data_IF_658429549086
#
_entry.id   IF_658429549086
#
_cell.length_a   1.000
_cell.length_b   1.000
_cell.length_c   1.000
_cell.angle_alpha   90.00
_cell.angle_beta   90.00
_cell.angle_gamma   90.00
#
_symmetry.space_group_name_H-M   'P 1'
#
loop_
_entity.id
_entity.type
_entity.pdbx_description
1 polymer ?
#
# COMPACT_ATOMS: atom_id res chain seq x y z
N UNK A 1 -2.89 29.75 -40.09
CA UNK A 1 -3.28 30.12 -38.60
C UNK A 1 -4.18 28.96 -37.82
N UNK A 2 -3.61 28.06 -37.21
CA UNK A 2 -3.44 27.09 -36.60
C UNK A 2 -4.49 27.23 -35.45
N UNK A 3 -5.54 26.27 -35.89
CA UNK A 3 -6.94 26.27 -34.68
C UNK A 3 -6.44 26.19 -33.32
N UNK A 4 -6.15 26.99 -32.63
CA UNK A 4 -5.69 26.80 -30.96
C UNK A 4 -6.71 25.73 -30.61
N UNK A 5 -8.20 25.57 -30.78
CA UNK A 5 -8.99 24.72 -30.34
C UNK A 5 -8.78 22.87 -30.50
N UNK A 6 -8.23 22.27 -31.97
CA UNK A 6 -8.21 21.38 -32.32
C UNK A 6 -6.96 20.56 -31.38
N UNK A 7 -5.84 21.85 -31.01
CA UNK A 7 -4.27 21.32 -30.26
C UNK A 7 -4.70 20.86 -29.12
N UNK A 8 -5.83 21.90 -27.97
CA UNK A 8 -6.38 21.46 -27.08
C UNK A 8 -7.29 20.41 -27.10
N UNK A 9 -8.47 19.83 -27.93
CA UNK A 9 -9.01 18.46 -27.75
C UNK A 9 -7.94 17.25 -27.93
N UNK A 10 -7.22 17.82 -28.91
CA UNK A 10 -5.79 16.33 -29.31
C UNK A 10 -5.07 16.06 -28.37
N UNK A 11 -5.06 17.08 -27.20
CA UNK A 11 -4.52 16.61 -26.11
C UNK A 11 -5.39 16.51 -25.14
N UNK A 12 -5.76 16.87 -24.51
CA UNK A 12 -7.66 16.48 -24.04
C UNK A 12 -7.49 14.91 -24.59
N UNK A 13 -8.05 14.31 -26.26
CA UNK A 13 -8.08 13.35 -26.20
C UNK A 13 -6.78 12.10 -26.16
N UNK A 14 -5.69 12.53 -25.95
CA UNK A 14 -4.44 11.61 -25.94
C UNK A 14 -3.96 11.71 -24.30
N UNK A 15 -4.81 13.01 -23.53
CA UNK A 15 -4.98 12.96 -21.96
C UNK A 15 -5.62 11.59 -21.52
N UNK A 16 -6.59 11.75 -22.23
CA UNK A 16 -8.00 10.63 -21.87
C UNK A 16 -7.48 9.37 -22.52
N UNK A 17 -6.78 9.38 -23.32
CA UNK A 17 -6.16 7.67 -24.09
C UNK A 17 -4.59 7.47 -23.24
N UNK A 18 -4.05 8.20 -22.31
CA UNK A 18 -3.04 7.44 -21.57
C UNK A 18 -3.40 7.37 -20.07
N UNK A 19 -5.11 6.97 -20.17
CA UNK A 19 -6.01 6.38 -18.84
C UNK A 19 -6.52 5.46 -19.62
N UNK A 20 -6.25 4.57 -20.60
CA UNK A 20 -6.50 3.63 -21.02
C UNK A 20 -6.05 1.95 -20.33
N UNK A 21 -5.25 1.84 -19.36
CA UNK A 21 -5.05 0.52 -19.07
C UNK A 21 -4.96 0.53 -17.20
N UNK A 22 -6.48 0.19 -17.04
CA UNK A 22 -6.87 -0.38 -15.73
C UNK A 22 -6.44 -1.59 -15.19
N UNK A 23 -6.47 -2.06 -13.99
CA UNK A 23 -6.58 -3.71 -13.83
C UNK A 23 -8.60 -4.17 -14.15
N UNK A 24 -8.28 -5.07 -14.55
CA UNK A 24 -9.36 -5.32 -15.05
C UNK A 24 -10.28 -6.37 -14.00
N UNK A 25 -9.42 -6.78 -13.31
CA UNK A 25 -9.58 -8.06 -11.83
C UNK A 25 -8.26 -7.38 -11.03
N UNK A 26 -9.17 -8.14 -10.01
CA UNK A 26 -7.67 -8.70 -8.81
C UNK A 26 -7.01 -9.29 -8.87
N UNK A 27 -7.15 -10.42 -9.80
CA UNK A 27 -6.26 -11.45 -10.36
C UNK A 27 -4.56 -10.59 -11.08
N UNK A 28 -4.45 -9.91 -11.69
CA UNK A 28 -3.96 -9.13 -12.31
C UNK A 28 -2.94 -8.43 -11.62
N UNK A 29 -3.08 -8.26 -10.48
CA UNK A 29 -2.29 -7.95 -9.61
C UNK A 29 -0.65 -8.09 -9.19
N UNK A 30 -0.38 -9.79 -9.35
CA UNK A 30 0.48 -9.97 -8.95
C UNK A 30 1.36 -10.01 -10.64
N UNK A 31 0.93 -9.91 -11.19
CA UNK A 31 1.44 -9.31 -12.72
C UNK A 31 1.87 -7.38 -12.52
N UNK A 32 0.86 -6.76 -12.05
CA UNK A 32 1.64 -5.42 -11.97
C UNK A 32 2.61 -5.46 -10.78
N UNK A 33 2.48 -5.70 -10.06
CA UNK A 33 3.53 -5.68 -8.59
C UNK A 33 5.04 -6.06 -9.18
N UNK A 34 4.64 -7.11 -10.11
CA UNK A 34 6.40 -7.77 -10.94
C UNK A 34 6.53 -6.57 -12.14
N UNK A 35 5.45 -5.77 -12.59
CA UNK A 35 6.06 -4.92 -13.53
C UNK A 35 6.73 -3.61 -12.87
N UNK A 36 6.04 -3.55 -11.91
CA UNK A 36 6.49 -2.62 -10.76
C UNK A 36 7.84 -2.62 -9.87
N UNK A 37 8.31 -4.05 -9.72
CA UNK A 37 9.99 -3.80 -8.95
C UNK A 37 10.69 -4.80 -9.99
N UNK A 38 9.96 -5.43 -11.04
CA UNK A 38 11.12 -6.52 -11.59
C UNK A 38 11.53 -6.46 -12.94
N UNK A 39 10.68 -5.36 -13.59
CA UNK A 39 11.03 -5.08 -14.74
C UNK A 39 11.77 -3.75 -15.17
N UNK A 40 12.44 -3.38 -16.41
CA UNK A 40 13.23 -2.04 -16.80
C UNK A 40 12.93 -1.35 -16.24
N UNK A 41 13.87 0.32 -16.21
CA UNK A 41 12.62 0.98 -15.58
C UNK A 41 11.69 1.67 -16.58
N UNK A 42 11.88 1.74 -17.77
CA UNK A 42 10.84 2.46 -18.96
C UNK A 42 9.48 1.51 -19.07
N UNK A 43 9.84 0.34 -18.50
CA UNK A 43 8.39 -0.32 -18.45
C UNK A 43 8.08 -0.60 -16.75
N UNK A 44 8.52 -0.13 -16.25
CA UNK A 44 8.23 -0.18 -14.88
C UNK A 44 7.93 1.21 -14.76
N UNK A 45 8.34 2.42 -15.30
CA UNK A 45 7.17 4.40 -15.37
C UNK A 45 6.47 3.32 -16.34
N UNK A 46 6.00 3.01 -17.50
CA UNK A 46 4.71 2.84 -17.88
C UNK A 46 3.90 1.99 -17.70
N UNK A 47 3.68 1.00 -16.89
CA UNK A 47 2.88 0.53 -15.47
C UNK A 47 2.44 1.37 -14.51
N UNK A 48 3.57 2.19 -14.21
CA UNK A 48 3.41 3.38 -12.96
C UNK A 48 1.95 4.28 -13.58
N UNK A 49 2.45 4.87 -14.68
CA UNK A 49 1.44 5.71 -15.27
C UNK A 49 0.28 5.06 -15.95
N UNK A 50 0.28 3.54 -16.20
CA UNK A 50 -0.79 2.45 -16.69
C UNK A 50 -2.06 2.92 -15.32
N UNK A 51 -1.07 2.06 -14.64
CA UNK A 51 -2.04 1.44 -13.18
C UNK A 51 -2.26 2.28 -11.94
N UNK A 52 -1.59 3.65 -12.14
CA UNK A 52 -1.64 4.73 -10.85
C UNK A 52 -2.63 6.00 -11.40
N UNK A 53 -3.20 6.15 -10.45
CA UNK A 53 -3.98 7.84 -10.84
C UNK A 53 -2.63 8.88 -10.86
N UNK A 54 -3.52 10.12 -11.49
CA UNK A 54 -2.67 10.92 -11.38
C UNK A 54 -1.89 11.72 -10.31
N UNK A 55 -3.12 11.40 -9.20
CA UNK A 55 -2.88 12.51 -7.61
C UNK A 55 -3.03 11.18 -6.39
N UNK A 56 -1.89 10.34 -7.10
CA UNK A 56 -1.77 9.04 -6.48
C UNK A 56 -1.20 9.28 -5.25
N UNK A 57 -1.19 8.68 -4.10
CA UNK A 57 -0.47 8.35 -2.84
C UNK A 57 0.42 7.60 -3.09
N UNK A 58 1.50 7.57 -2.00
CA UNK A 58 2.38 6.43 -1.56
C UNK A 58 2.88 6.63 -0.37
N UNK A 59 3.23 5.77 0.45
CA UNK A 59 3.44 5.80 1.85
C UNK A 59 4.17 4.39 2.48
N UNK A 60 6.19 4.77 2.17
CA UNK A 60 6.48 3.58 2.62
C UNK A 60 7.44 4.45 3.94
N UNK A 61 8.37 3.44 4.58
CA UNK A 61 8.96 3.59 5.94
C UNK A 61 9.73 4.98 5.51
N UNK A 62 10.40 5.03 4.43
CA UNK A 62 11.55 6.15 4.62
C UNK A 62 11.17 7.40 3.95
N UNK A 63 9.68 7.20 2.84
CA UNK A 63 9.12 8.76 2.30
C UNK A 63 8.12 8.35 1.90
N UNK A 64 7.30 9.39 1.52
CA UNK A 64 6.00 9.80 1.20
C UNK A 64 5.57 10.48 0.40
N UNK A 65 4.53 10.35 -0.27
CA UNK A 65 4.25 11.95 -1.27
C UNK A 65 3.39 12.27 -1.12
N UNK A 66 2.24 12.45 -0.42
CA UNK A 66 0.99 12.45 0.05
C UNK A 66 -0.14 12.56 -1.18
N UNK A 67 -1.09 13.06 -1.43
CA UNK A 67 -1.82 13.14 -2.09
C UNK A 67 -2.43 14.65 -2.56
N UNK A 68 -1.96 14.77 -4.26
CA UNK A 68 -2.28 16.35 -4.97
C UNK A 68 -2.08 16.10 -6.17
N UNK A 69 -2.42 17.11 -6.78
CA UNK A 69 -2.55 16.81 -8.47
C UNK A 69 -1.06 16.93 -8.57
N UNK A 70 -0.78 15.28 -9.93
CA UNK A 70 0.03 15.71 -10.20
C UNK A 70 1.55 14.61 -9.58
N UNK A 71 0.58 13.97 -7.81
CA UNK A 71 1.41 13.31 -7.11
C UNK A 71 2.06 11.82 -7.49
N UNK A 72 1.79 11.43 -8.71
CA UNK A 72 2.43 10.51 -9.56
C UNK A 72 3.68 10.56 -9.70
N UNK A 73 4.21 11.90 -9.86
CA UNK A 73 5.24 11.80 -10.48
C UNK A 73 6.57 11.32 -9.48
N UNK A 74 6.19 11.72 -8.24
CA UNK A 74 6.77 11.51 -6.89
C UNK A 74 7.03 10.11 -7.49
N UNK A 75 5.93 9.34 -7.12
CA UNK A 75 6.06 8.22 -7.20
C UNK A 75 7.29 7.28 -8.36
N UNK A 76 7.07 8.28 -9.38
CA UNK A 76 8.30 7.42 -10.14
C UNK A 76 9.72 7.69 -10.41
N UNK A 77 9.73 8.89 -9.58
CA UNK A 77 10.78 9.54 -9.36
C UNK A 77 11.71 8.36 -7.61
N UNK A 78 10.64 7.53 -7.07
CA UNK A 78 10.67 6.60 -5.61
C UNK A 78 11.01 5.72 -6.40
N UNK A 79 10.33 4.71 -7.61
CA UNK A 79 10.62 3.87 -8.24
C UNK A 79 11.79 3.38 -8.98
N UNK A 80 11.88 4.53 -9.61
CA UNK A 80 13.39 4.90 -10.22
C UNK A 80 14.42 4.41 -9.01
N UNK A 81 14.53 5.09 -8.46
CA UNK A 81 15.74 5.62 -7.29
C UNK A 81 16.12 3.72 -6.86
N UNK A 82 14.72 3.41 -6.01
CA UNK A 82 15.07 1.94 -6.07
C UNK A 82 15.36 0.74 -6.99
N UNK A 83 14.57 1.10 -8.20
CA UNK A 83 15.90 0.19 -8.67
C UNK A 83 17.21 1.10 -9.42
N UNK A 84 17.66 2.13 -9.17
CA UNK A 84 19.01 2.24 -8.73
C UNK A 84 19.93 1.72 -7.71
N UNK A 85 19.22 1.90 -6.88
CA UNK A 85 19.46 0.82 -5.52
C UNK A 85 19.61 -0.01 -5.18
N UNK A 86 18.54 -1.44 -6.29
CA UNK A 86 18.83 -2.50 -6.17
C UNK A 86 17.82 -2.94 -7.42
N UNK A 87 19.66 -3.03 -8.33
CA UNK A 87 19.11 -3.04 -9.76
C UNK A 87 18.58 -4.74 -10.18
N UNK A 88 18.48 -5.63 -9.25
CA UNK A 88 17.86 -7.01 -9.31
C UNK A 88 17.57 -7.03 -7.59
N UNK A 89 16.00 -7.48 -8.01
CA UNK A 89 15.58 -7.65 -6.50
C UNK A 89 14.35 -8.96 -6.93
N UNK A 90 14.63 -10.12 -6.01
CA UNK A 90 13.97 -11.17 -5.92
C UNK A 90 12.93 -10.90 -5.48
N UNK A 91 11.43 -11.08 -5.69
CA UNK A 91 10.31 -10.74 -5.17
C UNK A 91 9.59 -11.54 -5.17
N UNK A 92 8.55 -13.00 -4.61
CA UNK A 92 7.44 -13.34 -4.17
C UNK A 92 6.54 -12.45 -3.66
N UNK A 93 5.61 -12.83 -4.10
CA UNK A 93 3.90 -12.24 -3.60
C UNK A 93 3.49 -13.80 -3.17
N UNK A 94 3.45 -13.58 -1.82
CA UNK A 94 2.86 -14.97 -0.78
C UNK A 94 1.20 -14.98 -0.90
N UNK A 95 0.25 -13.83 -0.94
CA UNK A 95 -0.95 -14.11 -0.57
C UNK A 95 -1.64 -14.39 -2.16
N UNK A 96 -0.86 -14.97 -3.30
CA UNK A 96 -1.24 -15.11 -4.74
C UNK A 96 -1.53 -16.36 -4.80
N UNK A 97 -0.38 -17.21 -3.36
CA UNK A 97 -0.35 -18.80 -3.73
C UNK A 97 -0.19 -19.85 -2.61
N UNK A 98 -0.65 -19.15 -0.96
CA UNK A 98 -0.51 -20.04 -0.38
C UNK A 98 -1.84 -20.48 0.04
N UNK A 99 -3.28 -20.64 -0.58
CA UNK A 99 -4.66 -20.93 -0.37
C UNK A 99 -4.49 -21.75 -1.43
N UNK A 100 -5.25 -23.20 -0.70
CA UNK A 100 -5.81 -24.15 -1.47
C UNK A 100 -6.11 -23.62 -2.31
N UNK A 101 -6.30 -24.73 -4.02
CA UNK A 101 -7.17 -23.96 -4.96
C UNK A 101 -8.31 -23.60 -5.49
N UNK A 102 -9.08 -23.21 -4.06
CA UNK A 102 -10.10 -22.74 -3.97
C UNK A 102 -10.53 -21.79 -2.98
N UNK A 103 -9.26 -21.00 -2.40
CA UNK A 103 -9.48 -19.71 -1.30
C UNK A 103 -8.93 -18.77 -2.36
N UNK A 104 -9.60 -17.87 -2.89
CA UNK A 104 -9.28 -16.78 -3.84
C UNK A 104 -8.50 -16.14 -2.99
N UNK A 105 -6.73 -15.58 -4.33
CA UNK A 105 -5.84 -15.23 -3.72
C UNK A 105 -6.08 -13.77 -3.71
N UNK A 106 -6.81 -13.45 -2.97
CA UNK A 106 -6.40 -11.63 -2.49
C UNK A 106 -7.16 -11.42 -1.26
N UNK A 107 -6.86 -10.67 -0.47
CA UNK A 107 -7.72 -10.04 0.38
C UNK A 107 -8.28 -8.98 -0.11
N UNK A 108 -9.50 -8.47 -1.27
CA UNK A 108 -10.01 -7.66 -1.61
C UNK A 108 -10.95 -7.30 -1.15
N UNK A 109 -10.70 -6.29 0.12
CA UNK A 109 -12.40 -6.12 0.10
C UNK A 109 -12.94 -4.79 -0.66
N UNK A 110 -13.89 -5.44 -0.82
CA UNK A 110 -14.87 -5.17 -2.32
C UNK A 110 -15.57 -3.55 -1.59
N UNK A 111 -15.90 -3.79 -0.15
CA UNK A 111 -16.81 -2.72 0.02
C UNK A 111 -15.90 -1.37 0.05
N UNK A 112 -14.91 -1.46 0.57
CA UNK A 112 -13.46 -0.25 1.14
C UNK A 112 -12.55 -0.19 0.05
N UNK A 113 -12.96 -0.89 -1.20
CA UNK A 113 -11.73 -1.27 -2.18
C UNK A 113 -10.34 -0.97 -1.91
N UNK A 114 -9.94 -2.15 -1.23
CA UNK A 114 -8.73 -1.97 -0.26
C UNK A 114 -8.15 -3.31 -0.75
N UNK A 115 -7.12 -3.11 -1.41
CA UNK A 115 -6.46 -4.92 -1.29
C UNK A 115 -5.10 -4.79 -0.97
N UNK A 116 -4.78 -6.08 -0.15
CA UNK A 116 -4.06 -6.39 1.10
C UNK A 116 -3.16 -7.65 0.09
N UNK A 117 -2.03 -6.89 -0.10
CA UNK A 117 -0.77 -7.92 -0.72
C UNK A 117 0.08 -8.48 -0.13
N UNK A 118 0.42 -9.79 0.48
CA UNK A 118 1.34 -9.90 1.08
C UNK A 118 3.17 -10.85 0.43
N UNK A 119 3.65 -9.50 0.76
CA UNK A 119 5.04 -9.80 -0.29
C UNK A 119 6.61 -10.16 0.56
N UNK A 120 7.21 -11.02 0.21
CA UNK A 120 8.56 -11.59 0.51
C UNK A 120 9.38 -10.77 -0.67
N UNK A 121 10.66 -9.74 -0.85
CA UNK A 121 11.62 -9.49 -0.88
C UNK A 121 12.98 -9.93 -0.48
N UNK A 122 14.24 -9.88 -1.78
CA UNK A 122 15.28 -9.94 -0.92
C UNK A 122 16.05 -8.65 -1.72
N UNK A 123 16.14 -7.63 -0.91
CA UNK A 123 17.02 -6.32 -1.44
C UNK A 123 18.07 -6.62 -1.28
N UNK A 124 18.60 -6.21 -2.51
CA UNK A 124 20.23 -5.93 -2.57
C UNK A 124 20.91 -4.74 -2.63
N UNK A 125 21.92 -3.98 -1.80
CA UNK A 125 22.44 -3.11 -2.47
C UNK A 125 23.65 -3.05 -3.46
N UNK A 126 23.51 -2.64 -4.58
CA UNK A 126 24.45 -2.83 -5.30
C UNK A 126 25.64 -2.55 -4.90
N UNK A 127 25.74 -1.26 -4.04
CA UNK A 127 26.99 -0.56 -3.65
C UNK A 127 27.73 -1.24 -2.79
N UNK A 128 27.05 -2.24 -1.78
CA UNK A 128 27.18 -2.90 -0.72
C UNK A 128 27.81 -4.35 -1.00
N UNK A 129 29.03 -5.23 -1.46
CA UNK A 129 29.01 -6.31 -1.83
C UNK A 129 28.85 -6.92 -0.94
N UNK A 130 27.81 -8.27 -0.98
CA UNK A 130 27.62 -9.20 0.01
C UNK A 130 26.62 -8.98 0.94
N UNK A 131 25.54 -7.48 0.75
CA UNK A 131 24.69 -7.79 1.60
C UNK A 131 23.40 -7.89 0.76
N UNK A 132 22.52 -8.60 1.61
CA UNK A 132 21.29 -9.03 1.48
C UNK A 132 20.25 -9.13 2.31
N UNK A 133 19.24 -7.89 2.31
CA UNK A 133 18.10 -8.13 3.13
C UNK A 133 16.93 -8.59 3.03
N UNK A 134 16.60 -10.33 3.29
CA UNK A 134 15.07 -10.53 2.58
C UNK A 134 13.86 -9.96 4.23
N UNK A 135 13.34 -9.10 3.53
CA UNK A 135 12.43 -8.39 4.06
C UNK A 135 11.12 -9.27 3.52
N UNK A 136 9.96 -8.69 4.58
CA UNK A 136 8.46 -8.86 4.46
C UNK A 136 7.79 -7.75 4.43
N UNK A 137 6.78 -7.72 3.93
CA UNK A 137 5.45 -5.96 4.05
C UNK A 137 4.23 -6.83 3.22
N UNK A 138 3.98 -6.24 3.73
CA UNK A 138 2.11 -6.22 3.43
C UNK A 138 1.93 -4.55 2.82
N UNK A 139 1.81 -4.75 1.39
CA UNK A 139 1.32 -3.92 1.01
C UNK A 139 -0.11 -3.71 0.73
N UNK A 140 -0.72 -2.41 1.13
CA UNK A 140 -2.08 -1.73 1.25
C UNK A 140 -2.01 -1.34 -0.12
N UNK A 141 -2.85 -1.17 -1.28
CA UNK A 141 -3.38 -0.56 -2.42
C UNK A 141 -5.07 -0.39 -2.03
N UNK A 142 -5.02 1.12 -2.12
CA UNK A 142 -6.21 2.13 -2.34
C UNK A 142 -6.91 1.86 -3.74
N UNK A 143 -8.14 1.05 -4.39
CA UNK A 143 -8.49 1.36 -5.68
C UNK A 143 -9.61 2.04 -5.95
N UNK A 144 -9.46 2.87 -6.83
CA UNK A 144 -11.14 3.17 -7.54
C UNK A 144 -11.16 2.98 -8.69
N UNK A 145 -12.71 2.80 -8.60
CA UNK A 145 -13.68 1.51 -9.84
C UNK A 145 -14.33 3.03 -10.35
N UNK A 146 -13.83 2.55 -12.23
CA UNK A 146 -14.42 3.59 -13.12
C UNK A 146 -14.97 2.65 -13.85
N UNK A 147 -16.67 2.42 -13.53
CA UNK A 147 -17.46 1.78 -14.33
C UNK A 147 -17.42 1.89 -15.53
N UNK A 148 -17.82 0.90 -16.89
CA UNK A 148 -17.15 0.81 -18.00
C UNK A 148 -18.67 1.61 -18.49
N UNK A 149 -18.77 2.72 -18.67
CA UNK A 149 -20.14 3.75 -19.24
C UNK A 149 -20.78 2.67 -20.38
N UNK A 150 -21.92 2.81 -20.41
CA UNK A 150 -22.58 1.85 -21.26
C UNK A 150 -23.19 2.52 -22.72
N UNK A 151 -21.45 2.18 -23.30
CA UNK A 151 -21.34 2.28 -24.66
C UNK A 151 -20.66 1.09 -25.70
N UNK A 152 -21.40 0.40 -25.37
CA UNK A 152 -21.51 -0.60 -27.03
C UNK A 152 -23.19 -1.17 -27.36
N UNK A 153 -23.51 -0.27 -28.80
CA UNK A 153 -24.49 -0.88 -29.25
C UNK A 153 -24.56 -1.95 -29.56
N UNK A 154 -23.09 -3.49 -29.36
CA UNK A 154 -23.40 -4.48 -30.06
C UNK A 154 -22.81 -5.18 -29.03
N UNK A 155 -24.01 -6.05 -28.42
CA UNK A 155 -23.89 -7.66 -28.51
C UNK A 155 -23.09 -8.15 -28.00
N UNK A 156 -21.74 -7.58 -27.43
CA UNK A 156 -20.92 -8.60 -26.52
C UNK A 156 -20.44 -8.02 -24.89
N UNK A 157 -21.19 -8.13 -24.34
CA UNK A 157 -21.50 -7.69 -22.88
C UNK A 157 -19.93 -8.07 -22.00
N UNK A 158 -18.70 -7.43 -22.51
CA UNK A 158 -17.58 -7.97 -21.72
C UNK A 158 -17.88 -6.72 -20.00
N UNK A 159 -18.81 -6.71 -19.53
CA UNK A 159 -19.27 -6.21 -18.22
C UNK A 159 -17.98 -6.08 -17.15
N UNK A 160 -16.60 -5.68 -17.07
CA UNK A 160 -15.55 -4.90 -16.53
C UNK A 160 -15.46 -3.74 -16.08
N UNK A 161 -15.56 -3.34 -15.10
CA UNK A 161 -15.07 -1.62 -15.10
C UNK A 161 -13.32 -1.92 -14.28
N UNK A 162 -13.02 -0.57 -14.69
CA UNK A 162 -11.78 -0.71 -14.73
C UNK A 162 -11.16 0.02 -12.76
N UNK A 163 -9.98 -1.07 -12.28
CA UNK A 163 -9.53 -0.31 -11.22
C UNK A 163 -8.20 0.61 -11.15
N UNK A 164 -8.25 1.09 -10.43
CA UNK A 164 -6.93 2.14 -10.68
C UNK A 164 -6.33 2.55 -9.27
N UNK A 165 -4.87 2.30 -9.13
CA UNK A 165 -4.15 2.41 -7.62
C UNK A 165 -4.30 3.75 -7.44
N UNK A 166 -4.83 4.52 -5.88
CA UNK A 166 -4.97 5.64 -5.61
C UNK A 166 -4.72 5.67 -4.82
N UNK A 167 -4.20 4.80 -3.74
CA UNK A 167 -3.17 5.03 -2.50
C UNK A 167 -2.53 3.94 -2.63
N UNK A 168 -0.93 3.69 -1.83
CA UNK A 168 -0.03 2.68 -2.07
C UNK A 168 0.77 2.41 -0.24
N UNK A 169 0.44 1.96 0.27
CA UNK A 169 1.24 1.95 1.63
C UNK A 169 1.62 0.95 1.99
N UNK A 170 2.84 0.44 2.19
CA UNK A 170 3.99 -0.40 2.33
C UNK A 170 4.31 -0.77 3.77
N UNK A 171 3.87 -1.43 4.74
CA UNK A 171 3.66 -1.85 6.02
C UNK A 171 5.09 -3.04 6.12
N UNK A 172 6.00 -2.06 6.50
CA UNK A 172 6.93 -3.63 7.26
C UNK A 172 6.97 -3.50 8.40
N UNK A 173 7.31 -4.81 9.01
CA UNK A 173 7.75 -4.91 10.69
C UNK A 173 9.02 -3.88 11.09
N UNK A 174 8.85 -3.72 12.10
CA UNK A 174 9.76 -2.50 12.23
C UNK A 174 10.88 -2.68 12.93
N UNK A 175 11.50 -4.42 12.91
CA UNK A 175 12.53 -4.91 12.93
C UNK A 175 13.02 -4.82 11.30
N UNK A 176 11.81 -5.16 10.62
CA UNK A 176 12.59 -5.27 9.00
C UNK A 176 13.21 -4.03 8.85
N UNK A 177 12.51 -2.72 9.08
CA UNK A 177 12.63 -1.30 8.78
C UNK A 177 14.44 -1.19 9.08
N UNK A 178 14.31 -1.30 10.68
CA UNK A 178 15.90 -0.87 11.43
C UNK A 178 16.91 -1.85 10.73
N UNK A 179 17.03 -2.77 9.83
CA UNK A 179 18.15 -3.77 9.03
C UNK A 179 18.73 -3.30 7.92
N UNK A 180 17.88 -1.99 7.20
CA UNK A 180 18.16 -0.96 6.36
C UNK A 180 18.84 0.01 6.62
N UNK A 181 18.99 0.65 7.80
CA UNK A 181 19.41 2.16 8.54
C UNK A 181 20.76 1.10 9.48
N UNK A 182 20.59 0.31 10.63
CA UNK A 182 21.42 -0.25 11.32
C UNK A 182 21.49 -1.81 11.04
N UNK A 183 23.38 -2.28 10.74
CA UNK A 183 23.68 -3.37 10.80
C UNK A 183 23.43 -3.91 12.13
N UNK A 184 22.62 -5.29 12.38
CA UNK A 184 22.65 -5.23 13.71
C UNK A 184 21.28 -4.97 14.55
N UNK A 185 20.68 -3.51 13.88
CA UNK A 185 19.57 -2.82 15.32
C UNK A 185 18.35 -4.24 15.22
N UNK A 186 17.80 -4.65 14.54
CA UNK A 186 16.63 -5.80 14.55
C UNK A 186 16.77 -6.45 16.07
N UNK A 187 18.39 -6.69 16.36
CA UNK A 187 18.36 -7.62 17.69
C UNK A 187 18.02 -6.52 18.65
N UNK A 188 18.30 -5.09 18.78
CA UNK A 188 17.91 -4.28 19.91
C UNK A 188 16.15 -4.16 19.54
N UNK A 189 15.54 -4.17 19.00
CA UNK A 189 14.23 -3.99 18.59
C UNK A 189 14.02 -5.40 19.51
N UNK A 190 14.20 -6.62 18.88
CA UNK A 190 13.82 -7.55 19.99
C UNK A 190 13.82 -7.96 21.06
N UNK A 191 15.26 -7.60 21.69
CA UNK A 191 15.32 -7.39 22.79
C UNK A 191 14.19 -6.63 23.54
N UNK A 192 14.05 -5.27 22.82
CA UNK A 192 12.96 -4.44 23.28
C UNK A 192 11.55 -4.91 23.92
N UNK A 193 11.41 -5.86 22.30
CA UNK A 193 9.79 -6.32 22.71
C UNK A 193 9.40 -7.20 23.67
N UNK A 194 10.68 -7.98 23.85
CA UNK A 194 10.89 -8.84 24.86
C UNK A 194 10.64 -8.59 25.98
N UNK A 195 11.44 -7.40 26.48
CA UNK A 195 11.56 -6.31 27.68
C UNK A 195 10.22 -5.70 28.09
N UNK A 196 9.55 -4.76 26.93
CA UNK A 196 8.26 -4.36 27.27
C UNK A 196 7.29 -5.53 27.29
N UNK A 197 7.30 -6.77 26.42
CA UNK A 197 6.47 -8.03 27.01
C UNK A 197 6.51 -8.23 28.11
N UNK A 198 7.70 -8.52 28.88
CA UNK A 198 8.17 -8.91 30.34
C UNK A 198 7.38 -7.70 31.14
N UNK A 199 7.93 -6.95 30.96
CA UNK A 199 7.04 -5.38 31.78
C UNK A 199 5.48 -5.40 31.96
N UNK A 200 5.06 -5.55 30.29
CA UNK A 200 3.25 -5.82 30.20
C UNK A 200 3.30 -6.50 31.27
N UNK A 201 3.87 -7.90 31.17
CA UNK A 201 3.15 -9.25 32.34
C UNK A 201 3.21 -8.98 33.38
N UNK A 202 4.84 -8.24 34.31
CA UNK A 202 4.89 -8.24 35.73
C UNK A 202 3.78 -6.83 36.01
N UNK A 203 3.60 -6.21 35.05
CA UNK A 203 3.00 -4.60 35.36
C UNK A 203 1.67 -5.22 35.78
N UNK A 204 1.12 -6.56 34.89
CA UNK A 204 -0.55 -6.69 34.78
C UNK A 204 -0.67 -7.58 36.15
N UNK A 205 0.73 -8.15 36.47
CA UNK A 205 0.43 -8.89 37.73
C UNK A 205 0.48 -7.79 39.04
N UNK A 206 1.14 -7.23 39.17
CA UNK A 206 1.75 -6.12 40.23
C UNK A 206 0.04 -5.32 40.60
N UNK A 207 -0.54 -4.59 38.94
CA UNK A 207 -1.76 -3.91 39.25
C UNK A 207 -2.88 -5.06 38.93
N UNK A 208 -2.69 -6.02 39.17
CA UNK A 208 -3.68 -6.97 39.27
C UNK A 208 -5.13 -6.60 40.07
N UNK A 209 -5.06 -6.26 41.30
CA UNK A 209 -6.41 -5.65 41.39
C UNK A 209 -6.68 -4.55 41.52
N UNK A 210 -6.35 -3.54 40.15
CA UNK A 210 -6.66 -2.28 39.92
C UNK A 210 -7.49 -2.81 38.85
N UNK A 211 -7.30 -3.68 38.03
CA UNK A 211 -8.04 -4.04 36.79
C UNK A 211 -9.74 -4.36 37.58
N UNK A 212 -10.08 -4.84 38.08
CA UNK A 212 -11.19 -5.31 39.11
C UNK A 212 -11.84 -4.00 39.15
N UNK A 213 -11.36 -2.93 39.92
CA UNK A 213 -11.81 -1.95 40.78
C UNK A 213 -12.21 -0.84 39.47
N UNK A 214 -11.39 -0.84 38.60
CA UNK A 214 -11.62 -0.17 37.20
C UNK A 214 -12.77 -0.08 36.82
N UNK A 215 -12.93 -1.97 36.15
CA UNK A 215 -14.22 -2.88 34.98
C UNK A 215 -15.29 -2.28 36.47
N UNK A 216 -15.60 -2.13 37.95
CA UNK A 216 -16.49 -1.86 39.20
C UNK A 216 -16.60 -0.43 38.58
N UNK A 217 -15.81 0.57 38.64
CA UNK A 217 -15.87 2.13 38.47
C UNK A 217 -16.72 2.47 36.69
N UNK A 218 -15.70 1.50 35.70
CA UNK A 218 -16.79 1.32 34.41
C UNK A 218 -18.33 1.62 34.51
N UNK A 219 -18.45 -0.28 35.28
CA UNK A 219 -19.83 -0.49 35.10
C UNK A 219 -20.85 0.46 35.93
N UNK A 220 -19.99 1.21 37.02
CA UNK A 220 -20.83 2.13 38.10
C UNK A 220 -21.32 3.25 36.76
N UNK A 221 -20.68 3.58 36.08
CA UNK A 221 -20.62 4.94 35.13
C UNK A 221 -19.88 6.16 35.48
N UNK A 222 -18.93 5.06 34.99
CA UNK A 222 -17.27 6.03 35.06
C UNK A 222 -17.06 7.50 34.35
N UNK A 223 -16.68 8.16 34.72
CA UNK A 223 -16.27 9.68 33.87
C UNK A 223 -15.74 9.80 32.48
N UNK A 224 -15.50 8.53 32.33
CA UNK A 224 -14.20 8.00 31.07
C UNK A 224 -15.47 7.67 29.97
N UNK A 225 -16.72 7.43 29.92
CA UNK A 225 -17.47 6.78 29.39
C UNK A 225 -17.97 7.02 27.86
N UNK A 226 -17.71 8.64 27.40
CA UNK A 226 -18.16 9.50 26.41
C UNK A 226 -17.60 9.10 25.07
N UNK A 227 -18.30 8.63 24.24
CA UNK A 227 -17.56 8.02 22.86
C UNK A 227 -16.91 8.81 22.74
N UNK A 228 -16.17 8.62 21.56
CA UNK A 228 -14.59 9.28 21.05
C UNK A 228 -15.69 10.22 20.41
N UNK A 229 -15.15 11.34 20.86
CA UNK A 229 -16.02 12.62 19.70
C UNK A 229 -16.04 12.67 18.46
N UNK A 230 -17.23 12.63 18.02
CA UNK A 230 -16.97 12.67 16.60
C UNK A 230 -16.30 13.48 15.79
N UNK A 231 -15.81 14.34 16.36
CA UNK A 231 -14.75 15.52 15.96
C UNK A 231 -13.45 14.79 15.66
N UNK A 232 -13.29 14.12 16.77
CA UNK A 232 -11.77 13.16 16.58
C UNK A 232 -12.20 11.74 15.92
N UNK A 233 -13.48 11.02 16.18
CA UNK A 233 -13.08 10.24 15.17
C UNK A 233 -13.49 10.58 13.63
N UNK A 234 -13.68 11.62 12.83
CA UNK A 234 -13.29 12.32 12.10
C UNK A 234 -11.90 12.67 11.72
N UNK A 235 -11.20 13.08 12.42
CA UNK A 235 -10.07 13.59 12.21
C UNK A 235 -9.01 12.37 12.40
N UNK A 236 -9.62 11.03 13.04
CA UNK A 236 -8.76 9.91 12.61
C UNK A 236 -9.29 9.08 11.71
N UNK A 237 -10.50 9.04 11.68
CA UNK A 237 -10.30 8.75 9.54
C UNK A 237 -9.55 9.40 8.28
N UNK A 238 -9.28 10.64 8.53
CA UNK A 238 -8.58 11.92 7.77
C UNK A 238 -7.17 11.59 7.43
N UNK A 239 -6.58 11.10 9.29
CA UNK A 239 -5.40 11.08 9.32
C UNK A 239 -4.92 9.97 8.12
N UNK A 240 -5.62 8.88 8.23
CA UNK A 240 -5.65 7.24 7.55
C UNK A 240 -5.52 7.56 6.02
N UNK A 241 -6.33 8.51 5.89
CA UNK A 241 -6.95 8.35 3.91
C UNK A 241 -5.61 9.48 3.37
#
# INVERSE_FOLDING_TARGET
MENPGEDMASQHHREQQLIHGALHTEKEIPEVIHLLTQTPPDIQRQAIEKYFTRDASFTHPFCRTGKFANSRALILYIYRWYKIMSPRIDMRVNSANLTPPWVEPSAFDKNNLLLYVHISQIFRIWIIPFYAAPVTLVTVLHLDHVPSSRSSTNGHARGGGKYYITAQNDLYQTSEFVRFVWFGGFLVVWIWQFAATLFCVLGTVALSPVTPLLERFHQGGGLWGDDVPQSLAGKIEEKYL
#
